data_IF_780579634174
#
_entry.id   IF_780579634174
#
_cell.length_a   1.000
_cell.length_b   1.000
_cell.length_c   1.000
_cell.angle_alpha   90.00
_cell.angle_beta   90.00
_cell.angle_gamma   90.00
#
_symmetry.space_group_name_H-M   'P 1'
#
loop_
_entity.id
_entity.type
_entity.pdbx_description
1 polymer ?
#
# COMPACT_ATOMS: atom_id res chain seq x y z
N UNK A 1 24.12 -8.64 15.56
CA UNK A 1 24.37 -7.28 14.92
C UNK A 1 23.30 -7.13 14.25
N UNK A 2 22.29 -6.80 14.38
CA UNK A 2 20.98 -6.25 13.67
C UNK A 2 21.62 -5.52 12.04
N UNK A 3 21.53 -6.52 10.79
CA UNK A 3 22.07 -5.94 10.10
C UNK A 3 21.28 -4.93 9.67
N UNK A 4 21.55 -3.86 8.88
CA UNK A 4 21.19 -2.45 8.30
C UNK A 4 20.70 -2.95 7.38
N UNK A 5 20.21 -2.53 6.15
CA UNK A 5 19.35 -3.33 4.72
C UNK A 5 20.10 -1.81 3.82
N UNK A 6 20.56 -1.10 4.59
CA UNK A 6 21.49 -0.09 3.24
C UNK A 6 21.98 -0.67 1.88
N UNK A 7 22.32 -1.98 1.70
CA UNK A 7 22.98 -2.55 1.04
C UNK A 7 22.48 -3.35 0.48
N UNK A 8 21.17 -3.17 0.10
CA UNK A 8 19.79 -3.61 -0.59
C UNK A 8 20.13 -3.09 -2.24
N UNK A 9 19.65 -4.16 -2.55
CA UNK A 9 20.04 -3.74 -4.50
C UNK A 9 19.10 -2.50 -4.91
N UNK A 10 17.88 -2.03 -4.42
CA UNK A 10 17.08 -0.89 -4.92
C UNK A 10 17.33 0.10 -4.07
N UNK A 11 18.39 -0.20 -3.22
CA UNK A 11 18.93 1.41 -2.45
C UNK A 11 19.84 2.28 -3.31
N UNK A 12 19.93 3.13 -3.38
CA UNK A 12 21.07 4.01 -4.26
C UNK A 12 21.66 4.03 -3.14
N UNK A 13 23.44 3.99 -3.93
CA UNK A 13 24.67 3.84 -3.53
C UNK A 13 25.36 5.19 -3.90
N UNK A 14 24.35 5.91 -3.93
CA UNK A 14 25.07 7.66 -3.53
C UNK A 14 24.45 8.54 -3.04
N UNK A 15 24.82 9.67 -2.28
CA UNK A 15 23.77 10.83 -1.94
C UNK A 15 24.04 10.57 -0.26
N UNK A 16 23.36 11.41 0.36
CA UNK A 16 23.59 11.38 1.89
C UNK A 16 22.75 9.96 2.22
N UNK A 17 23.31 9.50 3.28
CA UNK A 17 22.02 8.59 4.81
C UNK A 17 20.97 8.83 4.45
N UNK A 18 20.07 9.93 4.67
CA UNK A 18 19.16 10.31 5.33
C UNK A 18 18.31 9.90 3.84
N UNK A 19 18.56 10.69 2.82
CA UNK A 19 18.14 10.25 1.60
C UNK A 19 18.21 8.56 1.01
N UNK A 20 19.28 7.75 1.36
CA UNK A 20 19.56 6.11 1.13
C UNK A 20 18.27 5.20 2.04
N UNK A 21 17.94 6.02 3.12
CA UNK A 21 17.27 5.80 4.40
C UNK A 21 15.67 5.96 3.77
N UNK A 22 15.44 6.89 2.99
CA UNK A 22 14.11 7.27 2.96
C UNK A 22 13.36 6.96 1.43
N UNK A 23 14.58 6.46 0.51
CA UNK A 23 14.03 6.09 -0.52
C UNK A 23 14.32 4.03 0.07
N UNK A 24 14.93 3.86 0.73
CA UNK A 24 14.96 2.21 1.61
C UNK A 24 13.69 2.02 2.29
N UNK A 25 13.07 2.91 2.71
CA UNK A 25 11.47 2.71 3.43
C UNK A 25 10.79 2.79 2.72
N UNK A 26 10.83 3.61 2.14
CA UNK A 26 9.77 3.43 0.44
C UNK A 26 9.61 1.64 0.09
N UNK A 27 10.90 0.79 0.01
CA UNK A 27 10.45 -0.58 -0.29
C UNK A 27 10.25 -0.15 -1.78
N UNK A 28 10.62 0.28 -2.74
CA UNK A 28 10.30 0.48 -3.81
C UNK A 28 9.74 -0.48 -4.92
N UNK A 29 10.31 -1.79 -4.69
CA UNK A 29 9.89 -2.95 -5.96
C UNK A 29 8.47 -3.98 -4.85
N UNK A 30 8.69 -3.43 -3.78
CA UNK A 30 7.19 -4.26 -3.15
C UNK A 30 6.05 -3.11 -3.25
N UNK A 31 6.52 -2.08 -3.53
CA UNK A 31 5.34 -0.58 -3.66
C UNK A 31 4.80 -0.97 -5.10
N UNK A 32 6.04 -0.58 -6.10
CA UNK A 32 5.44 -1.14 -7.21
C UNK A 32 4.92 -2.23 -7.54
N UNK A 33 4.82 -3.57 -7.22
CA UNK A 33 3.95 -4.30 -7.24
C UNK A 33 2.42 -4.17 -6.59
N UNK A 34 2.53 -4.02 -5.58
CA UNK A 34 0.87 -3.60 -5.18
C UNK A 34 0.79 -2.74 -5.96
N UNK A 35 1.34 -1.04 -6.35
CA UNK A 35 0.39 -0.66 -7.49
C UNK A 35 0.46 -1.30 -8.23
N UNK A 36 0.99 -2.09 -9.04
CA UNK A 36 0.89 -2.99 -10.25
C UNK A 36 -0.48 -3.94 -10.36
N UNK A 37 -0.60 -4.22 -9.26
CA UNK A 37 -2.11 -5.12 -8.82
C UNK A 37 -3.00 -4.12 -8.46
N UNK A 38 -3.29 -2.85 -8.44
CA UNK A 38 -4.24 -2.10 -8.32
C UNK A 38 -4.15 -1.27 -9.95
N UNK A 39 -3.44 -1.08 -10.20
CA UNK A 39 -3.47 -0.85 -11.86
C UNK A 39 -3.88 -1.66 -12.95
N UNK A 40 -3.88 -3.51 -12.93
CA UNK A 40 -4.49 -4.30 -13.79
C UNK A 40 -5.74 -4.59 -13.39
N UNK A 41 -6.44 -3.91 -12.05
CA UNK A 41 -7.65 -4.05 -11.93
C UNK A 41 -8.32 -3.19 -12.08
N UNK A 42 -7.87 -2.05 -12.23
CA UNK A 42 -8.52 -1.26 -13.98
C UNK A 42 -8.85 -1.86 -14.49
N UNK A 43 -8.05 -2.62 -15.38
CA UNK A 43 -8.02 -2.99 -16.58
C UNK A 43 -9.60 -4.49 -16.64
N UNK A 44 -10.00 -4.47 -15.30
CA UNK A 44 -11.47 -5.42 -15.54
C UNK A 44 -12.44 -5.28 -16.04
N UNK A 45 -12.60 -3.92 -16.60
CA UNK A 45 -13.97 -3.34 -17.17
C UNK A 45 -13.42 -2.51 -18.16
N UNK A 46 -14.65 -1.18 -17.49
CA UNK A 46 -14.49 0.37 -18.91
C UNK A 46 -13.36 0.93 -18.43
N UNK A 47 -12.87 1.86 -19.23
CA UNK A 47 -11.73 2.26 -18.30
C UNK A 47 -11.40 3.57 -18.48
N UNK A 48 -11.09 4.47 -17.60
CA UNK A 48 -10.71 5.81 -17.59
C UNK A 48 -9.35 6.04 -16.96
N UNK A 49 -8.38 6.60 -17.52
CA UNK A 49 -6.99 7.39 -17.51
C UNK A 49 -6.93 7.76 -16.05
N UNK A 50 -7.76 8.33 -15.75
CA UNK A 50 -7.49 9.62 -14.65
C UNK A 50 -7.64 8.65 -13.43
N UNK A 51 -8.61 7.86 -13.42
CA UNK A 51 -9.26 7.12 -12.44
C UNK A 51 -7.87 6.10 -11.93
N UNK A 52 -7.49 5.58 -13.29
CA UNK A 52 -6.33 4.77 -13.24
C UNK A 52 -4.82 5.96 -12.12
N UNK A 53 -4.91 6.67 -12.56
CA UNK A 53 -3.79 7.55 -12.14
C UNK A 53 -4.40 7.64 -10.38
N UNK A 54 -5.42 8.25 -10.48
CA UNK A 54 -5.59 8.76 -9.03
C UNK A 54 -5.63 7.22 -8.61
N UNK A 55 -6.17 6.14 -8.34
CA UNK A 55 -5.94 4.79 -7.78
C UNK A 55 -4.55 4.34 -7.15
N UNK A 56 -3.86 4.84 -8.55
CA UNK A 56 -2.17 4.57 -8.30
C UNK A 56 -1.72 5.58 -7.20
N UNK A 57 -1.99 6.53 -7.39
CA UNK A 57 -1.76 7.68 -6.61
C UNK A 57 -2.08 7.15 -5.17
N UNK A 58 -3.41 7.00 -4.51
CA UNK A 58 -3.79 6.71 -3.17
C UNK A 58 -2.88 4.94 -3.00
N UNK A 59 -2.47 4.39 -3.48
CA UNK A 59 -1.79 3.18 -3.31
C UNK A 59 -0.61 3.61 -2.94
N UNK A 60 0.01 3.66 -3.96
CA UNK A 60 1.56 4.52 -3.84
C UNK A 60 1.34 5.41 -2.02
N UNK A 61 0.65 6.24 -2.15
CA UNK A 61 0.36 6.92 -1.02
C UNK A 61 0.10 6.20 0.19
N UNK A 62 -0.94 5.79 0.34
CA UNK A 62 -0.76 4.37 2.01
C UNK A 62 -0.11 3.58 2.01
N UNK A 63 -0.06 2.46 0.86
CA UNK A 63 0.89 1.56 0.52
C UNK A 63 2.67 1.66 1.00
N UNK A 64 2.86 2.55 -0.14
CA UNK A 64 4.30 2.72 -0.49
C UNK A 64 4.50 3.85 0.85
N UNK A 65 4.48 4.66 1.13
CA UNK A 65 4.73 6.04 2.05
C UNK A 65 3.91 5.41 3.64
N UNK A 66 2.57 5.90 3.65
CA UNK A 66 2.09 5.38 4.55
C UNK A 66 2.80 4.34 5.91
N UNK A 67 1.98 3.23 5.26
CA UNK A 67 2.25 1.78 5.81
C UNK A 67 3.74 1.42 6.39
N UNK A 68 4.79 1.27 5.36
CA UNK A 68 6.48 1.45 5.61
C UNK A 68 6.63 2.55 6.42
N UNK A 69 6.26 3.51 6.42
CA UNK A 69 6.46 4.83 7.53
C UNK A 69 5.76 4.06 8.67
N UNK A 70 5.13 4.34 9.02
CA UNK A 70 4.57 2.84 10.30
C UNK A 70 5.11 1.94 10.36
N UNK A 71 5.40 0.76 9.72
CA UNK A 71 6.13 -0.13 10.23
C UNK A 71 7.17 0.14 10.56
N UNK A 72 8.17 1.24 9.99
CA UNK A 72 9.18 1.65 10.88
C UNK A 72 9.21 2.23 12.65
N UNK A 73 7.59 2.51 12.54
CA UNK A 73 7.03 3.30 14.08
C UNK A 73 6.76 1.28 14.79
N UNK A 74 5.54 0.99 14.33
CA UNK A 74 5.59 -0.51 14.90
C UNK A 74 6.31 -1.73 14.98
N UNK A 75 7.21 -1.84 13.86
CA UNK A 75 7.33 -2.96 13.77
C UNK A 75 8.97 -3.73 14.37
N UNK A 76 8.62 -4.82 15.11
CA UNK A 76 10.07 -4.89 16.16
C UNK A 76 11.55 -5.01 15.99
N UNK A 77 11.48 -5.50 14.43
CA UNK A 77 12.75 -5.05 13.50
C UNK A 77 12.95 -3.54 13.14
N UNK A 78 14.52 -2.95 13.27
CA UNK A 78 14.60 -1.69 12.76
C UNK A 78 15.66 -1.60 11.64
N UNK A 79 15.31 -2.68 10.46
CA UNK A 79 15.87 -2.32 9.66
C UNK A 79 16.81 -1.34 8.92
N UNK A 80 15.98 0.05 9.31
CA UNK A 80 16.70 0.99 9.01
C UNK A 80 17.24 2.07 9.49
N UNK A 81 17.34 1.36 10.77
CA UNK A 81 17.71 2.01 12.07
C UNK A 81 16.33 2.73 13.15
N UNK A 82 17.06 3.25 14.34
CA UNK A 82 15.99 3.64 14.75
C UNK A 82 15.68 5.33 14.50
N UNK A 83 14.53 5.76 13.85
CA UNK A 83 14.11 6.97 13.08
C UNK A 83 13.22 7.62 14.00
N UNK A 84 13.21 9.04 14.13
CA UNK A 84 12.55 9.47 14.86
C UNK A 84 11.11 9.30 14.28
N UNK A 85 10.25 8.92 15.48
CA UNK A 85 9.10 8.09 15.49
C UNK A 85 7.35 9.67 15.02
N UNK A 86 8.20 10.84 15.70
CA UNK A 86 7.44 11.98 15.31
C UNK A 86 7.23 12.00 13.74
N UNK A 87 8.44 12.23 12.96
CA UNK A 87 8.41 12.55 11.87
C UNK A 87 7.41 11.48 10.55
N UNK A 88 8.08 10.07 11.34
CA UNK A 88 7.80 9.19 10.72
C UNK A 88 6.08 9.40 10.84
N UNK A 89 5.40 9.87 11.57
CA UNK A 89 3.97 9.45 11.62
C UNK A 89 3.32 10.61 11.23
N UNK A 90 3.96 12.00 10.92
CA UNK A 90 3.85 13.24 10.16
C UNK A 90 3.89 12.60 8.90
N UNK A 91 4.34 11.91 8.04
CA UNK A 91 5.02 11.95 6.97
C UNK A 91 3.38 10.85 6.86
N UNK A 92 3.46 9.42 7.38
CA UNK A 92 2.38 8.74 7.12
C UNK A 92 0.84 9.71 7.42
N UNK A 93 0.76 10.55 8.08
CA UNK A 93 -0.71 10.99 8.39
C UNK A 93 -0.97 12.16 7.08
N UNK A 94 0.21 12.55 6.55
CA UNK A 94 0.00 13.29 5.30
C UNK A 94 -0.17 12.85 4.33
N UNK A 95 0.50 11.65 4.13
CA UNK A 95 -0.37 10.46 2.86
C UNK A 95 -1.03 9.98 3.04
N UNK A 96 -1.63 9.64 4.22
CA UNK A 96 -2.95 8.87 4.39
C UNK A 96 -4.00 10.28 3.86
N UNK A 97 -4.09 11.18 4.62
CA UNK A 97 -4.45 12.70 4.20
C UNK A 97 -5.20 12.43 3.13
N UNK A 98 -4.14 13.06 2.19
CA UNK A 98 -4.13 12.77 0.74
C UNK A 98 -4.83 11.54 0.07
N UNK A 99 -4.34 9.98 0.55
CA UNK A 99 -4.84 8.90 0.45
C UNK A 99 -6.29 8.74 0.76
N UNK A 100 -7.18 9.17 1.64
CA UNK A 100 -8.37 9.04 2.29
C UNK A 100 -9.14 9.94 1.13
N UNK A 101 -8.66 11.47 0.91
CA UNK A 101 -9.26 12.40 0.61
C UNK A 101 -9.54 12.11 -1.28
N UNK A 102 -8.62 11.29 -1.74
CA UNK A 102 -9.17 10.75 -3.15
C UNK A 102 -9.59 9.46 -3.25
N UNK A 103 -9.43 8.97 -2.09
CA UNK A 103 -10.55 7.68 -1.83
C UNK A 103 -12.04 7.84 -1.92
N UNK A 104 -11.98 8.40 -0.95
CA UNK A 104 -13.36 9.22 -0.53
C UNK A 104 -14.12 10.35 -1.74
N UNK A 105 -13.26 11.00 -2.06
CA UNK A 105 -13.86 12.03 -3.33
C UNK A 105 -14.62 10.71 -4.21
N UNK A 106 -13.73 9.64 -5.17
CA UNK A 106 -14.57 8.38 -5.93
C UNK A 106 -15.17 7.77 -5.29
N UNK A 107 -15.41 7.54 -4.64
CA UNK A 107 -16.14 6.54 -3.48
C UNK A 107 -17.46 7.30 -3.36
N UNK A 108 -17.74 8.82 -3.11
CA UNK A 108 -18.96 9.94 -3.13
C UNK A 108 -19.38 10.30 -4.34
N UNK A 109 -18.57 10.33 -5.18
CA UNK A 109 -18.78 10.64 -6.42
C UNK A 109 -19.71 8.79 -7.12
N UNK A 110 -19.07 7.97 -7.60
CA UNK A 110 -20.31 7.14 -8.41
C UNK A 110 -19.66 5.62 -7.67
N UNK A 111 -18.44 5.34 -7.13
CA UNK A 111 -17.54 4.44 -6.36
C UNK A 111 -17.59 3.97 -5.20
N UNK A 112 -18.83 3.59 -4.60
CA UNK A 112 -19.08 3.77 -3.46
C UNK A 112 -18.04 2.14 -2.79
N UNK A 113 -18.05 1.06 -3.39
CA UNK A 113 -17.63 0.11 -3.56
C UNK A 113 -15.80 -0.01 -2.91
N UNK A 114 -15.53 0.93 -2.70
CA UNK A 114 -14.37 1.62 -2.26
C UNK A 114 -14.59 2.26 -0.70
N UNK A 115 -15.65 2.08 -0.33
CA UNK A 115 -15.80 2.31 0.95
C UNK A 115 -15.34 1.39 1.82
N UNK A 116 -16.31 -0.26 1.40
CA UNK A 116 -15.92 -0.96 1.98
C UNK A 116 -14.40 -1.86 1.79
N UNK A 117 -14.10 -1.92 0.44
CA UNK A 117 -12.59 -1.89 0.50
C UNK A 117 -11.53 -1.27 0.93
N UNK A 118 -11.87 0.31 1.30
CA UNK A 118 -10.99 1.09 1.91
C UNK A 118 -11.21 0.79 3.48
N UNK A 119 -11.89 0.29 4.08
CA UNK A 119 -12.49 -0.04 5.35
C UNK A 119 -11.31 -0.80 5.57
N UNK A 120 -11.60 -2.23 5.03
CA UNK A 120 -10.44 -3.51 5.21
C UNK A 120 -9.37 -3.31 4.79
N UNK A 121 -8.55 -2.89 4.40
CA UNK A 121 -7.39 -1.96 3.68
C UNK A 121 -6.52 -1.71 4.97
N UNK A 122 -7.58 -0.24 5.21
CA UNK A 122 -7.17 0.70 6.64
C UNK A 122 -7.03 0.14 7.84
N UNK A 123 -7.84 -0.99 7.92
CA UNK A 123 -7.55 -1.75 8.54
C UNK A 123 -6.23 -2.71 8.73
N UNK A 124 -6.08 -3.50 7.91
CA UNK A 124 -4.76 -4.01 7.79
C UNK A 124 -3.76 -3.36 7.52
N UNK A 125 -3.69 -1.96 7.01
CA UNK A 125 -2.44 -1.01 6.94
C UNK A 125 -2.26 -0.59 8.49
N UNK A 126 -2.70 -0.54 9.26
CA UNK A 126 -2.91 -0.11 10.88
C UNK A 126 -2.75 -1.70 11.58
N UNK A 127 -3.15 -2.37 11.82
CA UNK A 127 -2.78 -3.73 12.24
C UNK A 127 -1.77 -4.48 11.75
N UNK A 128 -1.35 -4.56 10.58
CA UNK A 128 0.07 -5.15 10.33
C UNK A 128 0.83 -4.35 10.57
N UNK A 129 1.05 -3.10 10.10
CA UNK A 129 2.52 -2.32 9.66
C UNK A 129 2.95 -1.50 11.43
N UNK A 130 1.64 -1.47 12.27
CA UNK A 130 2.04 -1.59 14.11
C UNK A 130 1.78 -2.38 14.53
N UNK A 131 1.70 -3.79 13.83
CA UNK A 131 1.73 -5.08 14.84
C UNK A 131 0.54 -4.85 15.75
N UNK A 132 -0.30 -4.08 15.81
CA UNK A 132 -1.63 -4.03 16.60
C UNK A 132 -2.23 -5.41 16.67
N UNK A 133 -2.70 -5.52 18.25
CA UNK A 133 -3.39 -7.23 18.19
C UNK A 133 -2.08 -7.88 18.83
N UNK A 134 -1.25 -7.50 19.21
CA UNK A 134 0.13 -8.22 19.77
C UNK A 134 0.83 -8.59 18.15
N UNK A 135 0.42 -7.93 17.04
CA UNK A 135 1.14 -8.88 15.32
C UNK A 135 0.35 -10.03 15.06
N UNK A 136 -1.33 -10.12 15.75
CA UNK A 136 -1.77 -11.15 15.20
C UNK A 136 -2.01 -11.11 13.82
N UNK A 137 -1.77 -10.01 12.49
CA UNK A 137 -2.26 -9.82 11.36
C UNK A 137 -1.03 -9.70 10.63
N UNK A 138 0.36 -9.62 11.61
CA UNK A 138 1.52 -9.11 10.78
C UNK A 138 1.78 -10.95 10.00
N UNK A 139 1.24 -11.29 9.27
CA UNK A 139 1.35 -12.80 8.81
C UNK A 139 1.11 -12.58 6.84
N UNK A 140 1.81 -13.90 6.42
CA UNK A 140 1.39 -14.41 5.11
C UNK A 140 0.18 -14.35 4.64
N UNK A 141 -1.26 -14.70 5.58
CA UNK A 141 -2.60 -14.71 5.06
C UNK A 141 -2.96 -12.93 5.16
N UNK A 142 -2.44 -12.20 5.86
CA UNK A 142 -2.87 -10.85 5.96
C UNK A 142 -2.63 -10.25 4.54
N UNK A 143 -0.67 -10.38 4.11
CA UNK A 143 -0.11 -10.07 3.42
C UNK A 143 -0.89 -10.39 2.04
N UNK A 144 -1.40 -11.64 1.46
CA UNK A 144 -2.04 -11.84 0.40
C UNK A 144 -3.19 -11.20 0.76
N UNK A 145 -3.90 -11.15 1.15
CA UNK A 145 -5.47 -10.31 1.28
C UNK A 145 -5.45 -9.01 1.15
N UNK A 146 -4.67 -8.21 2.28
CA UNK A 146 -4.31 -7.01 1.79
C UNK A 146 -3.97 -6.09 1.06
N UNK A 147 -2.71 -6.83 0.46
CA UNK A 147 -1.40 -6.53 -0.80
C UNK A 147 -1.58 -7.05 -1.87
N UNK A 148 -2.19 -8.17 -2.01
CA UNK A 148 -2.63 -8.66 -3.23
C UNK A 148 -4.03 -8.61 -3.59
N UNK A 149 -4.85 -9.40 -3.28
CA UNK A 149 -6.36 -9.43 -3.39
C UNK A 149 -7.05 -8.12 -3.54
N UNK A 150 -7.59 -7.33 -2.18
CA UNK A 150 -7.78 -6.09 -2.13
C UNK A 150 -7.10 -4.99 -3.10
N UNK A 151 -5.77 -4.67 -3.41
CA UNK A 151 -5.74 -3.85 -4.41
C UNK A 151 -6.38 -3.91 -5.87
N UNK A 152 -6.50 -5.33 -6.76
CA UNK A 152 -7.24 -5.62 -7.55
C UNK A 152 -8.85 -4.58 -8.24
N UNK A 153 -9.33 -5.76 -6.30
CA UNK A 153 -11.17 -5.35 -6.12
C UNK A 153 -10.72 -3.31 -6.25
N UNK A 154 -9.82 -2.89 -5.74
CA UNK A 154 -10.39 -1.48 -5.74
C UNK A 154 -10.17 -0.93 -7.04
N UNK A 155 -9.13 -0.78 -7.85
CA UNK A 155 -8.38 -1.18 -9.13
C UNK A 155 -10.16 -1.25 -10.19
N UNK A 156 -10.53 -2.40 -9.92
CA UNK A 156 -11.75 -2.46 -10.63
C UNK A 156 -13.16 -1.94 -9.81
N UNK A 157 -13.34 -1.36 -8.86
CA UNK A 157 -14.43 -0.67 -8.18
C UNK A 157 -14.01 0.91 -8.59
N UNK A 158 -12.92 1.57 -8.57
CA UNK A 158 -12.84 3.05 -8.72
C UNK A 158 -13.38 3.29 -10.48
N UNK A 159 -13.49 2.01 -10.98
CA UNK A 159 -13.49 2.02 -12.88
C UNK A 159 -14.92 1.72 -12.69
N UNK A 160 -15.36 0.93 -12.47
CA UNK A 160 -16.62 0.76 -12.58
C UNK A 160 -17.78 0.36 -11.47
N UNK A 161 -17.14 0.55 -10.43
CA UNK A 161 -18.16 0.09 -9.24
C UNK A 161 -18.56 -1.47 -9.10
N UNK A 162 -17.99 -2.48 -9.39
CA UNK A 162 -17.90 -3.29 -9.89
C UNK A 162 -16.95 -4.37 -9.42
N UNK A 163 -17.13 -6.04 -9.32
CA UNK A 163 -16.57 -6.78 -9.12
C UNK A 163 -16.78 -7.76 -10.05
N UNK A 164 -16.10 -7.83 -11.30
CA UNK A 164 -16.15 -8.76 -12.71
C UNK A 164 -15.52 -10.24 -12.37
N UNK A 165 -15.96 -11.03 -13.20
CA UNK A 165 -15.14 -12.15 -13.21
C UNK A 165 -13.78 -12.00 -13.82
N UNK A 166 -13.25 -10.98 -14.85
CA UNK A 166 -12.05 -10.53 -15.19
C UNK A 166 -11.24 -10.24 -13.49
N UNK A 167 -12.53 -9.37 -12.92
CA UNK A 167 -11.35 -8.92 -11.58
C UNK A 167 -10.88 -10.10 -10.46
N UNK A 168 -11.95 -11.10 -10.33
CA UNK A 168 -11.75 -12.76 -9.37
C UNK A 168 -10.64 -13.16 -9.91
N UNK A 169 -10.47 -13.39 -11.24
CA UNK A 169 -9.27 -13.89 -11.83
C UNK A 169 -7.66 -13.10 -11.89
N UNK A 170 -7.70 -11.86 -12.03
CA UNK A 170 -6.45 -11.16 -11.41
C UNK A 170 -6.49 -10.86 -10.33
N UNK A 171 -7.40 -10.91 -9.26
CA UNK A 171 -7.48 -11.33 -7.66
C UNK A 171 -6.88 -12.60 -7.14
N UNK A 172 -7.19 -13.53 -7.84
CA UNK A 172 -6.95 -14.94 -7.21
C UNK A 172 -5.19 -14.83 -8.17
N UNK A 173 -4.82 -14.10 -9.05
CA UNK A 173 -3.38 -14.32 -9.86
C UNK A 173 -2.45 -13.68 -8.83
N UNK A 174 -3.28 -12.66 -8.73
CA UNK A 174 -1.95 -12.01 -7.41
C UNK A 174 -1.89 -12.99 -6.19
N UNK A 175 -3.03 -13.13 -5.72
CA UNK A 175 -2.68 -13.98 -4.95
C UNK A 175 -1.82 -15.35 -4.73
N UNK A 176 -1.55 -15.71 -5.93
CA UNK A 176 -0.64 -16.48 -6.23
C UNK A 176 0.73 -16.12 -6.16
N UNK A 177 1.23 -15.14 -6.26
CA UNK A 177 2.63 -14.15 -6.67
C UNK A 177 2.66 -13.77 -5.54
N UNK A 178 1.82 -13.40 -4.88
CA UNK A 178 2.50 -12.43 -3.24
C UNK A 178 3.21 -13.52 -2.63
#
# INVERSE_FOLDING_TARGET
MQTDRLSEWFVPKFGSRNFRISVGILFLPYTCIVTSFVAWGSLSGSFELDRLAAICIVYFLAVGVAAHSLDAVGGKTKPWGNLPKRKLWIVSLIALGIAFTLGLYYAFLDSPLLIPIGIAEGFFLFAYNLELFGGKFHNNISTIISWGILPVFAGSAIQTNSISIEALILAAVSALVT
#
